data_IF_994313538627
#
_entry.id   IF_994313538627
#
_cell.length_a   1.000
_cell.length_b   1.000
_cell.length_c   1.000
_cell.angle_alpha   90.00
_cell.angle_beta   90.00
_cell.angle_gamma   90.00
#
_symmetry.space_group_name_H-M   'P 1'
#
loop_
_entity.id
_entity.type
_entity.pdbx_description
1 polymer ?
#
# COMPACT_ATOMS: atom_id res chain seq x y z
N UNK A 1 -4.85 -38.34 -50.59
CA UNK A 1 -3.78 -37.67 -50.31
C UNK A 1 -4.58 -36.25 -49.18
N UNK A 2 -3.43 -36.87 -48.29
CA UNK A 2 -4.18 -36.07 -46.71
C UNK A 2 -3.01 -35.35 -46.31
N UNK A 3 -3.29 -33.79 -46.71
CA UNK A 3 -2.86 -32.82 -46.59
C UNK A 3 -2.45 -32.23 -44.74
N UNK A 4 -1.31 -32.94 -44.22
CA UNK A 4 -0.79 -32.85 -42.89
C UNK A 4 -0.56 -31.11 -42.90
N UNK A 5 -1.60 -30.74 -42.34
CA UNK A 5 -1.36 -28.92 -42.24
C UNK A 5 -0.06 -28.79 -40.92
N UNK A 6 0.87 -28.78 -41.06
CA UNK A 6 1.66 -28.07 -40.33
C UNK A 6 1.40 -27.33 -39.38
N UNK A 7 1.19 -27.51 -38.12
CA UNK A 7 1.14 -26.36 -36.97
C UNK A 7 2.52 -25.63 -36.95
N UNK A 8 2.47 -24.68 -37.56
CA UNK A 8 3.57 -23.47 -36.88
C UNK A 8 3.73 -23.16 -35.36
N UNK A 9 4.80 -23.91 -34.88
CA UNK A 9 4.83 -23.64 -33.66
C UNK A 9 5.49 -22.16 -33.42
N UNK A 10 4.32 -21.87 -32.40
CA UNK A 10 5.06 -19.80 -32.48
C UNK A 10 6.06 -20.49 -31.47
N UNK A 11 7.27 -19.38 -31.82
CA UNK A 11 8.06 -19.20 -30.75
C UNK A 11 7.56 -18.83 -29.26
N UNK A 12 8.06 -19.38 -27.87
CA UNK A 12 7.66 -19.01 -26.64
C UNK A 12 8.07 -17.57 -26.51
N UNK A 13 6.95 -16.69 -25.86
CA UNK A 13 7.21 -15.62 -25.63
C UNK A 13 7.21 -15.42 -24.11
N UNK A 14 8.62 -15.24 -23.33
CA UNK A 14 8.79 -15.15 -22.42
C UNK A 14 8.39 -13.98 -21.67
N UNK A 15 7.28 -13.45 -20.79
CA UNK A 15 7.06 -12.13 -20.52
C UNK A 15 7.53 -12.20 -18.74
N UNK A 16 8.27 -11.15 -18.51
CA UNK A 16 8.92 -10.85 -17.17
C UNK A 16 8.08 -10.24 -16.07
N UNK A 17 7.56 -10.15 -15.08
CA UNK A 17 6.93 -9.54 -14.14
C UNK A 17 7.68 -9.38 -13.07
N UNK A 18 7.64 -7.67 -12.46
CA UNK A 18 8.70 -7.95 -11.53
C UNK A 18 7.82 -7.14 -10.23
N UNK A 19 7.28 -8.07 -9.25
CA UNK A 19 6.73 -6.99 -7.75
C UNK A 19 7.49 -6.70 -7.12
N UNK A 20 7.05 -6.00 -5.79
CA UNK A 20 8.08 -6.00 -4.42
C UNK A 20 6.77 -6.72 -3.19
N UNK A 21 6.27 -7.58 -3.44
CA UNK A 21 5.60 -8.62 -2.18
C UNK A 21 4.37 -9.54 -3.66
N UNK A 22 4.00 -10.10 -2.82
CA UNK A 22 3.11 -10.95 -3.43
C UNK A 22 1.90 -10.45 -3.41
N UNK A 23 1.39 -10.48 -4.89
CA UNK A 23 0.16 -9.74 -5.32
C UNK A 23 -1.09 -10.50 -5.60
N UNK A 24 -0.84 -12.06 -5.79
CA UNK A 24 -1.97 -13.05 -5.66
C UNK A 24 -2.07 -13.33 -7.07
N UNK A 25 -0.92 -13.41 -7.78
CA UNK A 25 -1.38 -13.46 -9.22
C UNK A 25 -1.03 -14.75 -9.90
N UNK A 26 -0.59 -15.71 -8.54
CA UNK A 26 0.04 -17.16 -9.26
C UNK A 26 -0.39 -17.73 -10.39
N UNK A 27 -2.13 -17.81 -9.64
CA UNK A 27 -3.38 -18.69 -10.27
C UNK A 27 -3.71 -18.26 -11.09
N UNK A 28 -3.31 -15.97 -11.65
CA UNK A 28 -4.04 -15.61 -12.41
C UNK A 28 -2.96 -15.55 -13.78
N UNK A 29 -1.93 -15.87 -13.37
CA UNK A 29 -0.93 -16.19 -14.59
C UNK A 29 -1.29 -17.49 -15.10
N UNK A 30 -1.87 -18.63 -14.56
CA UNK A 30 -1.83 -19.28 -14.92
C UNK A 30 -3.06 -19.69 -16.29
N UNK A 31 -3.91 -18.97 -15.71
CA UNK A 31 -5.19 -18.52 -16.32
C UNK A 31 -4.90 -18.32 -18.00
N UNK A 32 -3.84 -17.14 -17.61
CA UNK A 32 -3.59 -15.70 -19.08
C UNK A 32 -3.07 -17.16 -19.98
N UNK A 33 -2.10 -17.82 -19.69
CA UNK A 33 -1.00 -18.81 -20.18
C UNK A 33 -2.07 -20.23 -20.72
N UNK A 34 -3.58 -20.17 -19.96
CA UNK A 34 -4.06 -21.43 -20.40
C UNK A 34 -5.00 -20.87 -21.96
N UNK A 35 -4.79 -19.22 -21.59
CA UNK A 35 -5.78 -18.70 -23.23
C UNK A 35 -4.91 -17.99 -24.04
N UNK A 36 -3.42 -18.00 -23.68
CA UNK A 36 -1.88 -17.81 -24.73
C UNK A 36 -1.10 -18.63 -24.56
N UNK A 37 -1.15 -20.10 -25.07
CA UNK A 37 -0.34 -21.00 -24.84
C UNK A 37 1.36 -21.07 -25.25
N UNK A 38 1.08 -19.52 -26.59
CA UNK A 38 3.00 -19.27 -26.74
C UNK A 38 3.35 -18.13 -25.61
N UNK A 39 2.73 -18.12 -24.93
CA UNK A 39 3.45 -16.94 -23.58
C UNK A 39 3.21 -18.06 -22.14
N UNK A 40 4.77 -17.63 -21.66
CA UNK A 40 5.37 -18.34 -20.61
C UNK A 40 5.41 -16.95 -19.54
N UNK A 41 5.23 -17.24 -18.56
CA UNK A 41 5.14 -15.47 -17.09
C UNK A 41 6.26 -16.10 -15.95
N UNK A 42 7.21 -15.71 -15.88
CA UNK A 42 7.80 -15.40 -15.11
C UNK A 42 8.13 -14.32 -14.22
N UNK A 43 7.59 -14.06 -12.73
CA UNK A 43 7.55 -13.21 -11.85
C UNK A 43 8.89 -13.39 -10.94
N UNK A 44 9.40 -12.28 -10.62
CA UNK A 44 10.42 -11.69 -9.76
C UNK A 44 9.54 -10.98 -8.54
N UNK A 45 9.98 -11.24 -7.18
CA UNK A 45 9.24 -10.93 -6.06
C UNK A 45 10.87 -10.09 -5.38
N UNK A 46 11.01 -8.95 -5.49
CA UNK A 46 11.53 -8.50 -4.28
C UNK A 46 11.63 -7.61 -3.37
N UNK A 47 12.51 -7.68 -2.69
CA UNK A 47 11.87 -6.67 -1.14
C UNK A 47 11.56 -5.17 -1.99
N UNK A 48 10.76 -4.41 -0.86
CA UNK A 48 9.53 -3.10 -1.14
C UNK A 48 10.97 -2.04 -1.65
N UNK A 49 11.52 -1.56 -0.91
CA UNK A 49 13.14 -0.75 -0.62
C UNK A 49 13.76 -0.95 -2.14
N UNK A 50 13.98 -2.41 -1.99
CA UNK A 50 14.78 -2.86 -3.24
C UNK A 50 14.52 -2.61 -4.72
N UNK A 51 13.25 -3.24 -4.96
CA UNK A 51 12.63 -3.17 -6.18
C UNK A 51 12.28 -1.76 -7.16
N UNK A 52 11.71 -0.39 -6.03
CA UNK A 52 11.76 0.68 -6.37
C UNK A 52 13.09 1.23 -7.30
N UNK A 53 14.14 1.27 -6.70
CA UNK A 53 15.82 1.39 -6.25
C UNK A 53 16.27 0.99 -7.68
N UNK A 54 16.13 -0.79 -7.89
CA UNK A 54 16.47 -1.18 -9.09
C UNK A 54 15.84 -0.55 -10.24
N UNK A 55 14.53 -0.64 -10.03
CA UNK A 55 13.78 -0.22 -11.73
C UNK A 55 14.13 1.18 -11.83
N UNK A 56 14.37 1.97 -10.84
CA UNK A 56 14.91 3.83 -11.07
C UNK A 56 16.44 3.91 -12.08
N UNK A 57 17.46 2.84 -11.08
CA UNK A 57 18.41 2.47 -11.74
C UNK A 57 18.51 1.71 -13.21
N UNK A 58 17.83 0.81 -13.75
CA UNK A 58 17.77 -0.23 -14.74
C UNK A 58 16.55 1.05 -15.87
N UNK A 59 15.67 1.62 -15.43
CA UNK A 59 15.36 2.47 -16.68
C UNK A 59 16.31 3.83 -16.96
N UNK A 60 17.29 4.41 -16.37
CA UNK A 60 18.76 5.37 -15.87
C UNK A 60 19.35 4.89 -17.04
N UNK A 61 19.60 3.23 -16.95
CA UNK A 61 20.40 2.70 -17.71
C UNK A 61 20.38 2.16 -18.96
N UNK A 62 19.13 1.99 -19.18
CA UNK A 62 18.41 1.43 -20.68
C UNK A 62 18.52 0.41 -20.64
N UNK A 63 18.80 -1.02 -19.67
CA UNK A 63 18.85 -2.28 -19.43
C UNK A 63 18.61 -2.41 -18.27
N UNK A 64 17.55 -3.94 -17.89
CA UNK A 64 17.46 -4.56 -17.01
C UNK A 64 16.19 -4.49 -16.41
N UNK A 65 15.01 -3.53 -17.00
CA UNK A 65 13.81 -3.33 -16.77
C UNK A 65 12.89 -4.65 -17.02
N UNK A 66 12.44 -5.41 -16.53
CA UNK A 66 11.33 -6.69 -16.73
C UNK A 66 10.14 -5.64 -17.59
N UNK A 67 9.42 -6.89 -18.29
CA UNK A 67 8.23 -6.46 -19.37
C UNK A 67 7.23 -5.83 -18.59
N UNK A 68 7.15 -6.15 -17.06
CA UNK A 68 6.17 -5.87 -16.54
C UNK A 68 7.21 -5.42 -15.24
N UNK A 69 6.41 -3.61 -14.75
CA UNK A 69 7.22 -3.68 -13.48
C UNK A 69 6.01 -2.88 -12.67
N UNK A 70 5.60 -3.73 -11.35
CA UNK A 70 4.60 -2.87 -10.14
C UNK A 70 5.65 -1.55 -9.62
N UNK A 71 4.50 -0.42 -9.82
CA UNK A 71 4.59 0.76 -9.24
C UNK A 71 3.81 0.78 -7.71
N UNK A 72 4.85 1.07 -6.61
CA UNK A 72 3.38 1.46 -5.59
C UNK A 72 3.36 2.94 -5.77
N UNK A 73 2.52 3.62 -4.77
CA UNK A 73 1.97 4.95 -5.09
C UNK A 73 2.66 5.93 -4.63
N UNK A 74 3.61 5.92 -3.84
CA UNK A 74 4.48 6.44 -3.23
C UNK A 74 5.69 7.07 -4.40
N UNK A 75 5.68 6.04 -5.22
CA UNK A 75 6.72 6.30 -6.48
C UNK A 75 6.43 6.67 -7.71
N UNK A 76 4.64 6.41 -8.20
CA UNK A 76 4.01 6.44 -9.33
C UNK A 76 4.18 8.19 -10.13
N UNK A 77 4.44 9.60 -9.26
CA UNK A 77 4.66 10.37 -9.51
C UNK A 77 6.21 10.89 -10.16
N UNK A 78 7.33 10.02 -9.39
CA UNK A 78 8.68 10.04 -9.75
C UNK A 78 8.59 9.29 -11.37
N UNK A 79 7.75 8.34 -11.77
CA UNK A 79 7.84 7.65 -13.05
C UNK A 79 6.99 8.17 -13.98
N UNK A 80 6.29 8.82 -13.49
CA UNK A 80 5.03 10.24 -14.41
C UNK A 80 5.86 11.00 -14.55
N UNK A 81 6.73 11.93 -13.96
CA UNK A 81 7.73 12.51 -14.15
C UNK A 81 8.68 12.19 -15.44
N UNK A 82 8.76 10.96 -15.74
CA UNK A 82 9.84 10.10 -16.40
C UNK A 82 9.13 9.53 -17.55
N UNK A 83 8.04 10.08 -18.50
CA UNK A 83 7.70 8.93 -18.90
C UNK A 83 8.23 8.25 -20.38
N UNK A 84 9.10 9.07 -20.94
CA UNK A 84 9.96 8.38 -21.77
C UNK A 84 10.52 6.61 -21.95
N UNK A 85 10.32 6.50 -20.38
CA UNK A 85 11.21 5.36 -20.33
C UNK A 85 9.34 4.00 -20.00
N UNK A 86 8.54 4.57 -20.05
CA UNK A 86 7.55 3.65 -20.11
C UNK A 86 6.74 3.43 -21.20
N UNK A 87 5.95 2.39 -21.77
CA UNK A 87 5.16 2.52 -22.87
C UNK A 87 4.03 3.45 -22.65
N UNK A 88 3.50 4.26 -23.51
CA UNK A 88 2.19 4.58 -23.30
C UNK A 88 0.84 4.01 -23.68
N UNK A 89 0.70 3.49 -22.42
CA UNK A 89 -0.62 2.53 -22.60
C UNK A 89 -1.83 3.09 -23.67
N UNK A 90 -1.98 4.22 -23.43
CA UNK A 90 -3.20 4.82 -24.49
C UNK A 90 -3.19 4.30 -26.14
N UNK A 91 -1.46 4.41 -26.40
CA UNK A 91 -1.50 3.31 -28.01
C UNK A 91 -2.18 1.95 -27.92
N UNK A 92 -2.49 1.92 -27.07
CA UNK A 92 -3.28 0.33 -26.91
C UNK A 92 -4.62 0.18 -26.84
N UNK A 93 -5.06 1.27 -26.55
CA UNK A 93 -6.40 1.82 -26.20
C UNK A 93 -6.83 1.87 -24.88
N UNK A 94 -6.25 2.07 -24.17
CA UNK A 94 -6.44 2.47 -22.50
C UNK A 94 -7.31 3.01 -22.40
N UNK A 95 -7.44 4.60 -22.85
CA UNK A 95 -8.74 5.26 -22.89
C UNK A 95 -9.47 5.02 -22.60
N UNK A 96 -10.11 3.79 -23.23
CA UNK A 96 -11.43 3.44 -23.34
C UNK A 96 -11.96 2.57 -21.96
N UNK A 97 -10.85 2.43 -21.43
CA UNK A 97 -10.94 1.64 -19.93
C UNK A 97 -10.86 2.61 -18.30
N UNK A 98 -11.10 4.04 -18.69
CA UNK A 98 -10.51 4.81 -17.93
C UNK A 98 -11.73 4.82 -16.42
N UNK A 99 -12.86 4.40 -17.12
CA UNK A 99 -13.87 4.41 -16.02
C UNK A 99 -13.92 3.34 -15.31
N UNK A 100 -12.89 2.02 -15.44
CA UNK A 100 -12.74 0.79 -14.55
C UNK A 100 -12.25 1.36 -13.08
N UNK A 101 -11.14 2.33 -13.40
CA UNK A 101 -10.51 2.50 -11.96
C UNK A 101 -11.70 3.97 -11.17
N UNK A 102 -11.07 3.69 -9.94
CA UNK A 102 -11.74 5.12 -9.32
C UNK A 102 -10.91 6.13 -9.49
N UNK A 103 -11.63 7.55 -10.53
CA UNK A 103 -10.99 8.36 -10.81
C UNK A 103 -9.64 9.19 -10.65
N UNK A 104 -9.51 9.67 -9.54
CA UNK A 104 -7.92 9.39 -9.00
C UNK A 104 -6.83 8.75 -8.81
N UNK A 105 -7.10 7.20 -9.05
CA UNK A 105 -6.36 5.96 -9.14
C UNK A 105 -5.92 6.14 -10.87
N UNK A 106 -6.67 6.38 -11.62
CA UNK A 106 -6.66 6.66 -12.98
C UNK A 106 -5.79 7.57 -13.28
N UNK A 107 -5.95 8.94 -12.90
CA UNK A 107 -5.10 9.95 -13.06
C UNK A 107 -3.67 10.43 -12.39
N UNK A 108 -3.86 9.36 -11.36
CA UNK A 108 -2.15 10.06 -10.81
C UNK A 108 -1.36 8.74 -11.87
N UNK A 109 -1.39 7.68 -12.58
CA UNK A 109 -0.58 7.22 -13.85
C UNK A 109 -0.56 8.48 -14.81
N UNK A 110 -1.44 9.26 -14.99
CA UNK A 110 -1.19 9.66 -16.41
C UNK A 110 -0.08 11.25 -15.83
N UNK A 111 0.57 11.05 -17.22
CA UNK A 111 2.34 11.74 -17.01
C UNK A 111 1.63 13.15 -17.94
N UNK A 112 2.51 14.30 -17.24
CA UNK A 112 2.17 15.88 -17.87
C UNK A 112 2.06 15.79 -19.36
N UNK A 113 2.47 15.25 -20.33
CA UNK A 113 2.21 15.08 -21.66
C UNK A 113 0.99 14.05 -22.13
N UNK A 114 0.45 13.60 -21.48
CA UNK A 114 -1.22 12.94 -21.36
C UNK A 114 -0.17 11.19 -21.40
N UNK A 115 0.57 10.92 -21.80
CA UNK A 115 0.72 9.57 -21.59
C UNK A 115 0.24 8.75 -20.39
N UNK A 116 -0.46 7.48 -20.53
CA UNK A 116 -0.87 6.46 -19.05
C UNK A 116 0.22 5.91 -19.09
N UNK A 117 0.91 5.44 -18.07
CA UNK A 117 1.98 4.84 -17.91
C UNK A 117 1.80 3.28 -17.11
N UNK A 118 1.00 3.05 -16.34
CA UNK A 118 0.11 2.43 -15.87
C UNK A 118 -1.13 1.97 -15.21
N UNK A 119 -1.79 0.76 -15.11
CA UNK A 119 -2.97 0.46 -14.94
C UNK A 119 -3.01 -0.16 -13.01
N UNK A 120 -3.64 0.71 -12.45
CA UNK A 120 -4.19 0.72 -10.78
C UNK A 120 -4.37 -0.63 -10.36
N UNK A 121 -3.99 -1.42 -9.51
CA UNK A 121 -4.40 -2.99 -9.14
C UNK A 121 -4.67 -2.59 -8.09
N UNK A 122 -4.80 -1.95 -6.88
CA UNK A 122 -5.30 -1.92 -5.62
C UNK A 122 -5.62 -0.62 -4.69
N UNK A 123 -5.84 -0.50 -3.86
CA UNK A 123 -5.92 0.73 -2.92
C UNK A 123 -5.87 0.79 -1.48
N UNK A 124 -5.01 0.63 -0.64
CA UNK A 124 -4.44 1.08 0.27
C UNK A 124 -5.00 1.69 1.43
N UNK A 125 -6.53 1.43 1.28
CA UNK A 125 -7.45 1.98 2.23
C UNK A 125 -7.45 1.53 3.59
N UNK A 126 -7.44 2.82 4.48
CA UNK A 126 -7.40 2.83 6.13
C UNK A 126 -8.52 1.60 7.27
N UNK A 127 -7.93 1.40 7.71
CA UNK A 127 -8.23 0.69 8.78
C UNK A 127 -7.04 0.52 9.86
N UNK A 128 -8.04 0.31 11.11
CA UNK A 128 -7.29 -0.24 12.25
C UNK A 128 -7.37 -1.77 12.88
N UNK A 129 -6.37 -2.65 12.49
CA UNK A 129 -5.93 -3.91 12.49
C UNK A 129 -5.96 -4.28 13.97
N UNK A 130 -6.41 -4.58 14.86
CA UNK A 130 -6.45 -4.78 16.61
C UNK A 130 -6.36 -6.57 16.96
N UNK A 131 -5.36 -7.12 18.18
CA UNK A 131 -5.87 -7.68 18.59
C UNK A 131 -7.14 -7.84 19.98
N UNK A 132 -7.90 -8.19 19.17
CA UNK A 132 -8.86 -8.74 20.22
C UNK A 132 -8.70 -9.38 21.90
N UNK A 133 -7.64 -10.02 21.52
CA UNK A 133 -7.25 -10.88 22.66
C UNK A 133 -6.56 -10.27 23.58
N UNK A 134 -5.59 -9.12 23.59
CA UNK A 134 -4.63 -8.15 23.93
C UNK A 134 -5.43 -6.83 24.68
N UNK A 135 -6.45 -6.62 23.71
CA UNK A 135 -7.46 -5.68 24.44
C UNK A 135 -8.25 -6.18 25.71
N UNK A 136 -8.92 -7.43 25.13
CA UNK A 136 -9.67 -7.96 26.42
C UNK A 136 -8.55 -8.12 27.83
N UNK A 137 -7.53 -8.76 27.41
CA UNK A 137 -6.32 -8.67 28.65
C UNK A 137 -6.48 -7.24 29.75
N UNK A 138 -6.33 -6.04 28.51
CA UNK A 138 -6.30 -4.93 29.16
C UNK A 138 -7.17 -4.79 29.50
N UNK A 139 -8.17 -4.72 29.48
CA UNK A 139 -9.83 -4.63 30.05
C UNK A 139 -10.67 -3.05 28.99
N UNK A 140 -9.91 -3.82 27.87
CA UNK A 140 -10.52 -2.83 26.57
C UNK A 140 -11.61 -3.35 25.99
N UNK A 141 -12.97 -2.66 25.34
CA UNK A 141 -13.98 -3.34 24.69
C UNK A 141 -12.94 -3.74 23.26
N UNK A 142 -13.38 -5.37 22.55
CA UNK A 142 -13.28 -6.08 21.84
C UNK A 142 -13.58 -6.14 20.78
N UNK A 143 -15.40 -5.55 20.98
CA UNK A 143 -16.66 -5.49 19.92
C UNK A 143 -15.92 -4.04 18.39
N UNK A 144 -15.73 -4.92 17.38
CA UNK A 144 -15.59 -3.75 16.33
C UNK A 144 -15.54 -1.84 16.66
N UNK A 145 -17.37 -1.98 16.65
CA UNK A 145 -18.30 -0.50 17.00
C UNK A 145 -17.47 -0.30 17.88
N UNK A 146 -17.81 -0.54 19.17
CA UNK A 146 -17.02 -0.27 20.39
C UNK A 146 -15.77 0.09 20.26
N UNK A 147 -14.89 -0.41 19.76
CA UNK A 147 -13.58 -0.50 19.60
C UNK A 147 -13.17 1.27 18.64
N UNK A 148 -13.81 1.27 17.60
CA UNK A 148 -14.19 2.52 16.55
C UNK A 148 -14.42 3.69 17.71
N UNK A 149 -15.60 3.13 18.62
CA UNK A 149 -15.80 4.60 19.22
C UNK A 149 -14.88 5.16 19.78
N UNK A 150 -13.76 4.58 20.60
CA UNK A 150 -12.63 4.84 21.23
C UNK A 150 -11.80 5.69 20.64
N UNK A 151 -11.74 6.09 19.17
CA UNK A 151 -10.92 6.95 18.79
C UNK A 151 -11.29 7.76 17.16
N UNK A 152 -12.31 8.62 17.61
CA UNK A 152 -12.91 9.03 16.81
C UNK A 152 -11.77 10.21 16.13
N UNK A 153 -10.98 10.38 16.87
CA UNK A 153 -9.91 11.43 16.28
C UNK A 153 -8.23 10.59 16.79
N UNK A 154 -7.45 11.18 16.01
CA UNK A 154 -5.81 10.42 16.09
C UNK A 154 -5.73 10.77 18.09
N UNK A 155 -5.87 12.00 18.32
CA UNK A 155 -5.41 12.55 20.09
C UNK A 155 -6.40 11.31 20.54
N UNK A 156 -7.91 11.00 20.63
CA UNK A 156 -8.32 10.12 21.08
C UNK A 156 -7.78 8.29 20.64
N UNK A 157 -7.19 7.86 19.59
CA UNK A 157 -6.40 7.20 19.65
C UNK A 157 -5.28 7.17 20.46
N UNK A 158 -4.05 8.37 20.82
CA UNK A 158 -3.29 7.76 21.81
C UNK A 158 -3.86 8.16 23.44
N UNK A 159 -4.97 8.53 23.39
CA UNK A 159 -5.19 8.71 24.95
C UNK A 159 -6.17 6.94 25.26
N UNK A 160 -6.92 6.21 24.11
CA UNK A 160 -6.90 4.89 24.03
C UNK A 160 -5.75 3.78 24.53
N UNK A 161 -4.73 4.58 24.04
CA UNK A 161 -2.75 4.13 24.03
C UNK A 161 -2.33 4.01 25.44
N UNK A 162 -2.83 5.24 26.04
CA UNK A 162 -2.43 5.69 27.76
C UNK A 162 -3.18 4.76 28.41
N UNK A 163 -4.94 4.24 28.33
CA UNK A 163 -5.26 3.55 28.73
C UNK A 163 -5.11 1.66 28.60
N UNK A 164 -4.60 1.37 27.30
CA UNK A 164 -4.07 0.08 26.82
C UNK A 164 -2.59 -0.24 28.08
N UNK A 165 -1.75 1.02 27.70
CA UNK A 165 -0.69 0.65 28.45
C UNK A 165 -0.74 0.28 29.96
N UNK A 166 -1.79 1.09 30.53
CA UNK A 166 -2.20 1.20 32.37
C UNK A 166 -2.56 -0.75 32.26
N UNK A 167 -2.65 -1.21 31.56
CA UNK A 167 -2.93 -2.46 32.13
C UNK A 167 -2.81 -3.66 30.80
N UNK A 168 -2.16 -3.48 30.21
CA UNK A 168 -1.31 -4.14 29.12
C UNK A 168 -0.59 -5.22 29.49
N UNK A 169 -1.12 -6.64 29.04
CA UNK A 169 0.87 -7.51 29.18
C UNK A 169 1.55 -7.19 29.22
N UNK A 170 2.87 -7.79 30.08
CA UNK A 170 4.25 -7.07 30.43
C UNK A 170 4.83 -7.39 28.83
N UNK A 171 5.80 -6.14 28.77
CA UNK A 171 6.50 -6.23 27.40
C UNK A 171 5.16 -5.82 25.89
N UNK A 172 4.35 -5.38 25.83
CA UNK A 172 3.41 -5.47 24.91
C UNK A 172 2.66 -3.84 24.77
N UNK A 173 3.33 -3.14 23.51
CA UNK A 173 2.47 -1.90 23.67
C UNK A 173 1.26 -1.51 22.29
N UNK A 174 0.99 -0.41 22.58
CA UNK A 174 -0.25 0.11 21.86
C UNK A 174 0.02 -0.24 20.27
N UNK A 175 0.57 0.60 19.78
CA UNK A 175 0.82 0.67 18.39
C UNK A 175 2.68 -0.42 18.12
N UNK A 176 2.18 -0.48 17.06
CA UNK A 176 3.63 -1.27 15.93
C UNK A 176 4.69 -0.32 16.02
N UNK A 177 4.48 0.95 15.57
CA UNK A 177 5.53 1.91 14.70
C UNK A 177 5.07 3.39 15.05
N UNK A 178 5.84 4.49 15.70
CA UNK A 178 5.34 5.51 15.28
C UNK A 178 5.20 6.85 13.91
N UNK A 179 6.09 5.39 12.94
CA UNK A 179 6.54 6.26 11.65
C UNK A 179 4.80 5.52 10.44
N UNK A 180 4.03 4.01 11.39
CA UNK A 180 2.96 3.92 10.69
C UNK A 180 1.61 4.45 10.71
N UNK A 181 1.91 5.12 12.51
CA UNK A 181 0.62 6.31 12.42
C UNK A 181 0.88 7.68 11.98
N UNK A 182 1.98 7.81 11.88
CA UNK A 182 2.25 9.34 11.07
C UNK A 182 2.14 9.33 9.93
N UNK A 183 2.02 7.63 8.84
CA UNK A 183 2.33 7.85 7.42
C UNK A 183 0.29 7.47 7.25
N UNK A 184 -0.31 7.15 8.35
CA UNK A 184 -1.83 7.15 8.20
C UNK A 184 -2.43 8.00 8.50
N UNK A 185 -1.82 9.61 9.38
CA UNK A 185 -2.25 10.33 9.53
C UNK A 185 -2.08 11.57 8.22
N UNK A 186 -1.03 11.65 7.36
CA UNK A 186 -0.27 11.42 6.62
C UNK A 186 -1.53 11.53 5.30
N UNK A 187 -1.34 9.73 5.10
CA UNK A 187 -2.37 9.66 4.04
C UNK A 187 -4.09 9.88 4.07
N UNK A 188 -4.11 10.44 5.19
CA UNK A 188 -5.58 11.57 4.81
C UNK A 188 -5.63 13.05 4.87
N UNK A 189 -4.31 13.19 4.52
CA UNK A 189 -4.00 14.76 4.43
C UNK A 189 -4.27 15.06 3.02
N UNK A 190 -4.99 16.05 2.29
CA UNK A 190 -5.28 16.48 1.08
C UNK A 190 -5.25 18.57 1.01
N UNK A 191 -4.11 18.81 0.97
CA UNK A 191 -2.77 18.44 0.90
C UNK A 191 -1.78 17.80 1.77
N UNK A 192 -0.93 17.03 1.59
CA UNK A 192 0.31 16.73 2.79
C UNK A 192 1.53 17.07 2.28
N UNK A 193 2.42 16.96 1.96
CA UNK A 193 3.56 17.07 1.24
C UNK A 193 3.74 18.45 0.34
N UNK A 194 2.88 17.80 -0.76
CA UNK A 194 2.82 18.70 -2.00
C UNK A 194 1.66 19.27 -2.40
N UNK A 195 1.60 20.85 -2.61
CA UNK A 195 0.51 21.76 -2.90
C UNK A 195 -0.61 20.94 -4.52
N UNK A 196 -1.38 21.55 -4.60
CA UNK A 196 -1.98 21.55 -5.52
C UNK A 196 -1.25 21.87 -7.41
N UNK A 197 -0.33 22.99 -7.03
CA UNK A 197 0.14 23.61 -8.27
C UNK A 197 2.09 22.67 -8.14
N UNK A 198 1.77 21.50 -7.20
CA UNK A 198 3.27 20.80 -7.40
C UNK A 198 4.12 21.04 -6.35
N UNK A 199 4.59 21.97 -5.80
CA UNK A 199 5.24 22.40 -5.01
C UNK A 199 5.79 22.06 -3.44
N UNK A 200 6.56 21.70 -3.04
CA UNK A 200 6.46 21.32 -1.83
C UNK A 200 6.27 21.97 -0.66
N UNK A 201 5.73 21.61 0.25
CA UNK A 201 5.11 22.30 1.45
C UNK A 201 5.22 21.67 2.23
N UNK A 202 5.80 20.31 3.19
CA UNK A 202 6.18 19.79 3.94
C UNK A 202 6.40 20.22 5.40
N UNK A 203 7.17 21.13 5.07
CA UNK A 203 7.55 22.41 6.42
C UNK A 203 6.83 23.25 6.67
N UNK A 204 6.14 23.78 5.68
CA UNK A 204 5.39 24.84 5.88
C UNK A 204 3.68 24.33 5.98
N UNK A 205 3.45 23.13 6.16
CA UNK A 205 1.92 22.64 6.25
C UNK A 205 1.54 21.94 7.85
N UNK A 206 0.75 22.95 8.41
CA UNK A 206 1.07 23.08 10.01
C UNK A 206 0.37 21.80 10.48
N UNK A 207 -0.44 20.62 9.02
CA UNK A 207 -1.05 19.65 9.52
C UNK A 207 -0.08 18.60 9.73
N UNK A 208 0.56 18.57 8.50
CA UNK A 208 2.11 17.65 8.64
C UNK A 208 2.62 17.52 10.10
N UNK A 209 2.64 18.76 10.26
CA UNK A 209 3.49 19.32 12.39
C UNK A 209 2.80 18.55 12.89
N UNK A 210 1.29 18.91 13.03
CA UNK A 210 0.77 18.20 13.75
C UNK A 210 0.27 16.81 14.08
N UNK A 211 0.42 16.05 12.87
CA UNK A 211 1.05 14.65 12.54
C UNK A 211 1.91 14.06 13.29
N UNK A 212 3.33 14.65 13.34
CA UNK A 212 3.96 14.33 13.24
C UNK A 212 4.12 14.61 15.20
N UNK A 213 3.74 15.49 15.63
CA UNK A 213 3.41 16.16 17.02
C UNK A 213 2.60 14.90 17.74
N UNK A 214 1.54 14.45 17.19
CA UNK A 214 0.53 13.23 17.55
C UNK A 214 1.38 12.39 17.37
N UNK A 215 2.10 11.70 16.49
CA UNK A 215 3.29 10.69 16.62
C UNK A 215 4.07 9.96 17.79
N UNK A 216 4.82 11.42 17.99
CA UNK A 216 6.02 11.89 18.42
C UNK A 216 4.96 11.21 20.24
N UNK A 217 4.28 12.17 20.35
CA UNK A 217 3.54 12.05 21.65
C UNK A 217 3.35 10.51 21.91
N UNK A 218 3.20 9.68 20.98
CA UNK A 218 2.76 7.91 20.99
C UNK A 218 4.21 7.47 21.90
N UNK A 219 5.20 7.98 21.05
CA UNK A 219 6.39 7.76 21.74
C UNK A 219 6.91 7.83 22.87
N UNK A 220 6.46 9.07 23.44
CA UNK A 220 6.84 9.62 24.73
C UNK A 220 5.69 9.23 25.70
N UNK A 221 4.86 8.36 25.74
CA UNK A 221 4.25 8.07 26.64
C UNK A 221 4.09 6.04 26.31
N UNK A 222 5.03 6.06 25.83
CA UNK A 222 5.47 4.35 25.82
C UNK A 222 4.40 3.36 24.75
N UNK A 223 3.76 4.41 24.00
CA UNK A 223 2.65 3.03 23.19
C UNK A 223 3.23 2.95 22.17
N UNK A 224 4.34 2.63 21.61
CA UNK A 224 5.20 2.70 20.45
C UNK A 224 5.92 1.02 20.64
N UNK A 225 5.85 -0.09 19.90
CA UNK A 225 6.56 -0.86 20.01
C UNK A 225 8.10 -1.03 19.54
N UNK A 226 8.72 0.43 18.70
CA UNK A 226 9.47 1.30 17.91
C UNK A 226 9.94 0.18 17.06
N UNK A 227 9.19 -0.54 16.44
CA UNK A 227 9.15 -1.58 15.21
C UNK A 227 9.15 -0.62 14.44
N UNK A 228 10.60 -1.22 13.56
CA UNK A 228 10.71 -0.79 11.51
C UNK A 228 9.50 -1.48 10.80
N UNK A 229 8.90 -1.49 10.14
CA UNK A 229 7.89 -1.76 9.12
C UNK A 229 8.78 -2.55 8.43
N UNK A 230 7.99 -3.80 8.00
CA UNK A 230 8.91 -5.05 7.33
C UNK A 230 10.19 -5.01 7.94
N UNK A 231 10.92 -5.26 9.31
CA UNK A 231 11.85 -6.10 9.70
C UNK A 231 11.35 -6.86 10.42
N UNK A 232 12.72 -8.15 10.22
CA UNK A 232 12.17 -9.02 11.27
C UNK A 232 11.40 -9.34 12.88
N UNK A 233 12.11 -8.44 13.26
CA UNK A 233 11.59 -7.82 14.83
C UNK A 233 9.89 -7.51 14.36
N UNK A 234 9.41 -6.48 13.60
CA UNK A 234 8.13 -6.47 13.56
C UNK A 234 7.07 -7.58 12.64
N UNK A 235 7.38 -8.64 11.63
CA UNK A 235 7.22 -9.57 11.42
C UNK A 235 7.20 -10.41 12.44
N UNK A 236 8.12 -10.90 13.35
CA UNK A 236 7.89 -11.50 14.84
C UNK A 236 6.63 -10.75 15.66
N UNK A 237 6.63 -9.54 15.58
CA UNK A 237 5.70 -8.86 16.85
C UNK A 237 4.50 -9.45 16.62
N UNK A 238 3.61 -9.69 15.37
CA UNK A 238 2.22 -9.67 14.62
C UNK A 238 2.09 -11.34 15.71
N UNK A 239 2.78 -12.16 15.47
CA UNK A 239 2.47 -13.82 16.32
C UNK A 239 3.19 -13.50 17.78
N UNK A 240 3.87 -12.85 17.83
CA UNK A 240 4.12 -12.85 19.29
C UNK A 240 3.49 -11.91 20.14
N UNK A 241 2.54 -10.93 19.80
CA UNK A 241 1.75 -9.62 20.66
C UNK A 241 2.52 -8.86 21.03
N UNK A 242 3.61 -8.46 20.40
CA UNK A 242 4.12 -7.40 20.74
C UNK A 242 3.63 -6.05 20.87
N UNK A 243 2.35 -5.51 19.97
CA UNK A 243 1.63 -4.58 20.03
C UNK A 243 0.15 -5.23 19.37
N UNK A 244 -0.60 -4.44 20.04
CA UNK A 244 -2.14 -4.38 20.01
C UNK A 244 -2.95 -3.64 18.77
N UNK A 245 -2.17 -2.93 17.98
CA UNK A 245 -3.11 -2.25 17.08
C UNK A 245 -2.16 -1.96 15.82
N UNK A 246 -2.30 -1.80 14.75
CA UNK A 246 -1.60 -1.90 13.39
C UNK A 246 -2.14 -1.14 12.80
N UNK A 247 -2.05 0.36 12.28
CA UNK A 247 -2.68 1.11 11.38
C UNK A 247 -2.23 -0.19 9.99
N UNK A 248 -3.50 -0.03 9.39
CA UNK A 248 -4.02 -0.92 8.46
C UNK A 248 -4.46 -0.92 7.48
N UNK A 249 -3.69 -0.21 6.22
CA UNK A 249 -4.00 -0.53 4.99
C UNK A 249 -4.51 -2.13 4.53
N UNK A 250 -6.02 -2.17 3.69
CA UNK A 250 -6.76 -3.15 3.18
C UNK A 250 -5.53 -4.74 3.20
N UNK A 251 -4.39 -4.28 2.25
CA UNK A 251 -3.27 -4.77 1.91
C UNK A 251 -2.92 -6.15 3.27
N UNK A 252 -3.06 -5.31 4.10
CA UNK A 252 -1.83 -5.29 5.34
C UNK A 252 -2.75 -6.89 5.85
N UNK A 253 -3.57 -7.06 6.13
CA UNK A 253 -4.30 -8.19 5.68
C UNK A 253 -4.10 -9.38 5.84
N UNK A 254 -3.47 -9.51 4.55
CA UNK A 254 -2.74 -10.67 4.15
C UNK A 254 -1.39 -11.03 4.22
N UNK A 255 -0.86 -9.49 4.66
CA UNK A 255 0.81 -9.50 5.31
C UNK A 255 0.71 -10.18 6.44
N UNK A 256 -0.12 -9.93 7.97
CA UNK A 256 -0.59 -9.85 9.05
C UNK A 256 -0.42 -11.65 8.86
N UNK A 257 -1.56 -12.49 7.81
CA UNK A 257 -1.82 -13.58 7.80
C UNK A 257 -0.78 -14.58 7.61
N UNK A 258 0.29 -13.85 6.57
CA UNK A 258 1.27 -14.40 5.99
C UNK A 258 2.42 -14.33 7.40
N UNK A 259 2.32 -13.37 8.07
CA UNK A 259 3.63 -13.38 9.18
C UNK A 259 3.65 -13.99 10.54
N UNK A 260 1.67 -14.27 10.62
CA UNK A 260 1.41 -15.00 11.98
C UNK A 260 -0.06 -15.61 11.78
N UNK A 261 0.58 -16.56 10.85
CA UNK A 261 -0.49 -17.48 10.70
C UNK A 261 -1.61 -18.52 12.08
N UNK A 262 -0.61 -18.15 13.16
CA UNK A 262 -1.70 -19.02 14.45
C UNK A 262 -1.76 -18.18 15.43
N UNK A 263 -2.39 -16.97 14.44
CA UNK A 263 -3.09 -15.43 15.29
C UNK A 263 -4.54 -14.95 14.68
N UNK A 264 -4.76 -16.46 14.17
CA UNK A 264 -6.07 -16.56 13.28
C UNK A 264 -7.01 -16.53 14.47
N UNK A 265 -8.37 -15.55 14.48
CA UNK A 265 -9.31 -15.57 15.35
C UNK A 265 -8.82 -14.61 16.72
N UNK A 266 -7.28 -14.12 16.43
CA UNK A 266 -7.30 -13.24 18.01
C UNK A 266 -7.23 -11.42 16.95
N UNK A 267 -7.27 -11.55 16.29
CA UNK A 267 -7.59 -10.14 15.26
C UNK A 267 -8.75 -9.38 14.96
N UNK A 268 -9.16 -8.54 15.22
CA UNK A 268 -9.95 -7.68 14.58
C UNK A 268 -9.55 -6.84 13.72
N UNK A 269 -10.78 -5.91 13.18
CA UNK A 269 -10.73 -4.63 12.53
C UNK A 269 -11.76 -3.23 12.55
N UNK A 270 -11.12 -2.18 13.25
CA UNK A 270 -12.02 -0.83 13.73
C UNK A 270 -11.59 -0.01 12.70
N UNK A 271 -12.86 0.93 12.39
CA UNK A 271 -12.34 2.24 12.07
C UNK A 271 -10.95 3.17 12.08
N UNK A 272 -10.39 3.92 11.08
CA UNK A 272 -9.35 4.64 11.31
C UNK A 272 -9.97 5.55 11.48
N UNK A 273 -8.87 6.74 13.01
CA UNK A 273 -9.29 7.80 13.69
C UNK A 273 -9.08 8.91 12.12
N UNK A 274 -10.31 9.53 12.79
CA UNK A 274 -11.03 10.18 11.30
C UNK A 274 -11.34 10.14 9.99
N UNK A 275 -11.26 8.88 9.91
CA UNK A 275 -12.29 7.97 8.61
C UNK A 275 -11.31 8.34 7.38
N UNK A 276 -11.35 7.48 6.01
CA UNK A 276 -10.69 7.75 5.16
C UNK A 276 -9.64 7.67 5.19
N UNK A 277 -8.33 7.64 4.00
CA UNK A 277 -7.08 7.59 4.16
C UNK A 277 -6.47 6.64 2.76
N UNK A 278 -5.23 6.43 2.93
CA UNK A 278 -4.43 5.60 1.36
C UNK A 278 -3.59 5.57 1.98
N UNK A 279 -2.87 4.58 2.44
CA UNK A 279 -1.50 3.88 2.37
C UNK A 279 -1.20 2.98 1.23
N UNK A 280 -0.21 2.87 0.20
CA UNK A 280 -0.33 1.94 -0.21
C UNK A 280 -1.16 1.98 -1.84
N UNK A 281 -0.88 0.66 -2.06
CA UNK A 281 -2.10 0.18 -3.51
C UNK A 281 -0.69 0.46 -4.77
N UNK A 282 -0.84 -0.01 -5.51
CA UNK A 282 -0.15 0.15 -6.55
C UNK A 282 -0.49 0.17 -8.09
N UNK A 283 0.61 0.31 -9.31
CA UNK A 283 0.20 -0.08 -10.80
C UNK A 283 0.93 -1.10 -11.29
N UNK A 284 0.87 -1.14 -12.31
CA UNK A 284 1.73 -2.22 -13.68
C UNK A 284 1.98 -1.27 -14.22
N UNK A 285 3.06 -1.56 -15.42
CA UNK A 285 3.51 -0.33 -15.93
C UNK A 285 4.46 -1.17 -17.13
N UNK A 286 4.49 -0.79 -17.92
CA UNK A 286 5.42 -1.57 -18.70
C UNK A 286 6.29 -0.40 -19.48
N UNK A 287 7.61 -1.09 -18.76
CA UNK A 287 8.98 -0.23 -19.13
C UNK A 287 9.15 -0.01 -20.75
N UNK A 288 9.84 0.64 -21.46
CA UNK A 288 10.10 0.98 -22.71
C UNK A 288 11.26 -0.19 -23.47
N UNK A 289 11.73 -0.86 -22.31
CA UNK A 289 13.03 -2.03 -22.66
C UNK A 289 11.77 -2.94 -22.93
N UNK A 290 11.28 -3.02 -22.67
CA UNK A 290 10.14 -4.60 -23.16
C UNK A 290 10.25 -5.10 -24.68
N UNK A 291 10.49 -6.40 -24.79
CA UNK A 291 10.26 -6.44 -26.52
C UNK A 291 9.06 -7.19 -26.76
N UNK A 292 8.02 -6.91 -25.48
CA UNK A 292 6.69 -7.62 -25.98
C UNK A 292 5.74 -7.13 -25.35
N UNK A 293 5.66 -5.41 -25.35
CA UNK A 293 4.77 -4.55 -25.21
C UNK A 293 3.44 -4.72 -25.26
N UNK A 294 3.28 -5.52 -26.82
CA UNK A 294 1.50 -5.72 -26.79
C UNK A 294 0.86 -6.69 -26.05
N UNK A 295 1.73 -7.88 -25.48
CA UNK A 295 1.68 -9.31 -24.83
C UNK A 295 1.70 -8.90 -23.24
N UNK A 296 2.40 -7.95 -22.71
CA UNK A 296 2.83 -7.31 -21.56
C UNK A 296 1.25 -6.63 -21.36
N UNK A 297 1.16 -5.73 -22.48
CA UNK A 297 -0.50 -4.88 -21.99
C UNK A 297 -1.27 -5.67 -21.73
N UNK A 298 -1.41 -6.97 -22.99
CA UNK A 298 -2.54 -7.62 -22.64
C UNK A 298 -2.81 -8.26 -21.16
N UNK A 299 -1.39 -8.90 -20.60
CA UNK A 299 -1.08 -9.41 -19.42
C UNK A 299 -1.88 -8.36 -18.38
N UNK A 300 -1.10 -6.81 -18.55
CA UNK A 300 -1.63 -6.32 -17.48
C UNK A 300 -3.09 -5.60 -17.32
N UNK A 301 -3.63 -5.53 -18.47
CA UNK A 301 -5.33 -5.20 -18.84
C UNK A 301 -5.89 -6.34 -18.58
N UNK A 302 -5.42 -7.97 -18.50
CA UNK A 302 -6.11 -9.25 -17.62
C UNK A 302 -6.07 -9.24 -16.12
N UNK A 303 -4.65 -9.09 -15.11
CA UNK A 303 -4.26 -8.76 -14.12
C UNK A 303 -4.97 -7.57 -13.50
N UNK A 304 -5.38 -6.56 -14.30
CA UNK A 304 -6.66 -5.39 -13.49
C UNK A 304 -7.58 -5.66 -14.42
N UNK A 305 -7.99 -6.78 -14.23
CA UNK A 305 -9.51 -7.11 -15.14
C UNK A 305 -10.22 -6.75 -13.91
N UNK A 306 -11.85 -6.61 -13.63
CA UNK A 306 -12.54 -6.41 -12.53
C UNK A 306 -12.81 -7.82 -12.09
N UNK A 307 -12.81 -8.82 -12.78
CA UNK A 307 -12.58 -10.09 -12.52
C UNK A 307 -11.22 -10.77 -11.55
N UNK A 308 -10.30 -10.15 -12.11
CA UNK A 308 -9.05 -10.56 -11.29
C UNK A 308 -8.69 -8.97 -9.92
N UNK A 309 -9.07 -8.56 -10.05
CA UNK A 309 -8.85 -8.01 -8.90
C UNK A 309 -10.29 -8.16 -7.56
N UNK A 310 -11.18 -9.22 -8.13
CA UNK A 310 -12.17 -9.69 -7.08
C UNK A 310 -11.38 -10.44 -6.71
N UNK A 311 -10.87 -11.31 -7.47
CA UNK A 311 -10.43 -12.98 -7.19
C UNK A 311 -8.90 -12.69 -6.09
N UNK A 312 -8.27 -11.35 -6.65
CA UNK A 312 -7.22 -11.35 -5.20
C UNK A 312 -7.41 -10.64 -4.06
N UNK A 313 -8.56 -9.83 -4.11
CA UNK A 313 -9.15 -9.12 -3.22
C UNK A 313 -9.37 -10.50 -2.39
N UNK A 314 -10.03 -11.43 -2.99
CA UNK A 314 -10.01 -12.62 -1.51
C UNK A 314 -9.12 -13.33 -1.28
N UNK A 315 -8.25 -13.12 -2.12
CA UNK A 315 -6.80 -14.41 -1.65
C UNK A 315 -5.70 -13.29 -0.91
N UNK A 316 -5.71 -12.45 -0.70
CA UNK A 316 -4.64 -11.49 0.07
C UNK A 316 -5.60 -10.21 0.78
N UNK A 317 -6.99 -10.02 0.32
CA UNK A 317 -7.33 -8.93 1.09
C UNK A 317 -6.68 -7.58 0.32
N UNK A 318 -6.03 -7.56 -0.71
CA UNK A 318 -5.72 -6.53 -1.62
C UNK A 318 -7.22 -5.82 -2.42
N UNK A 319 -7.33 -4.36 -1.27
CA UNK A 319 -9.33 -4.30 -2.02
C UNK A 319 -8.86 -3.28 -3.15
N UNK A 320 -9.68 -3.63 -4.47
CA UNK A 320 -10.00 -3.59 -5.72
C UNK A 320 -9.55 -1.55 -5.88
N UNK A 321 -9.13 -1.09 -6.83
CA UNK A 321 -8.84 -0.08 -7.17
C UNK A 321 -10.54 0.60 -8.08
N UNK A 322 -11.33 -0.31 -8.20
CA UNK A 322 -12.39 -0.19 -9.04
C UNK A 322 -13.64 -0.07 -8.90
N UNK A 323 -14.83 1.72 -8.82
CA UNK A 323 -15.96 1.70 -8.00
C UNK A 323 -16.57 1.24 -8.10
N UNK A 324 -17.14 0.27 -9.32
CA UNK A 324 -18.19 -1.29 -9.52
C UNK A 324 -17.89 -2.46 -7.95
N UNK A 325 -16.59 -2.14 -8.29
CA UNK A 325 -16.57 -3.46 -7.52
C UNK A 325 -15.95 -3.41 -6.08
N UNK A 326 -15.95 -2.21 -5.49
CA UNK A 326 -15.61 -1.61 -4.44
C UNK A 326 -17.61 -1.43 -3.80
N UNK A 327 -18.46 -1.23 -4.49
CA UNK A 327 -19.97 -1.00 -4.39
C UNK A 327 -20.46 -2.62 -4.60
N UNK A 328 -19.87 -3.85 -4.90
CA UNK A 328 -20.23 -4.90 -5.18
C UNK A 328 -20.81 -5.41 -3.73
N UNK A 329 -21.78 -6.43 -4.12
CA UNK A 329 -22.18 -7.29 -3.03
C UNK A 329 -20.83 -8.72 -2.44
N UNK A 330 -20.11 -8.87 -3.57
CA UNK A 330 -18.90 -9.62 -3.33
C UNK A 330 -17.99 -8.99 -2.90
N UNK A 331 -17.67 -7.47 -3.02
CA UNK A 331 -16.74 -6.81 -1.85
C UNK A 331 -17.52 -6.51 -0.98
N UNK A 332 -18.31 -5.66 -0.65
CA UNK A 332 -19.25 -5.23 0.46
C UNK A 332 -19.69 -6.39 1.61
N UNK A 333 -20.01 -7.62 1.66
CA UNK A 333 -20.39 -8.53 1.83
C UNK A 333 -19.18 -9.72 2.61
N UNK A 334 -18.03 -8.90 2.22
CA UNK A 334 -16.62 -10.17 2.20
C UNK A 334 -16.18 -10.18 3.79
N UNK A 335 -16.16 -10.95 4.51
CA UNK A 335 -15.92 -11.46 6.11
C UNK A 335 -14.48 -12.00 5.88
N UNK A 336 -13.60 -11.75 6.80
CA UNK A 336 -12.52 -12.68 6.85
C UNK A 336 -12.60 -13.01 8.04
N UNK A 337 -12.38 -15.06 7.74
CA UNK A 337 -11.86 -16.00 9.04
C UNK A 337 -11.46 -15.50 9.99
N UNK A 338 -10.04 -15.59 9.71
CA UNK A 338 -9.15 -14.98 10.02
C UNK A 338 -8.94 -13.33 11.20
N UNK A 339 -9.81 -12.99 10.67
CA UNK A 339 -9.62 -11.39 11.28
C UNK A 339 -11.64 -11.56 12.02
N UNK A 340 -11.59 -12.86 13.01
CA UNK A 340 -12.16 -12.99 13.84
C UNK A 340 -13.99 -12.99 12.94
N UNK A 341 -14.20 -13.13 11.54
CA UNK A 341 -14.90 -13.01 10.66
C UNK A 341 -15.79 -11.56 10.64
N UNK A 342 -14.63 -10.64 10.90
CA UNK A 342 -15.09 -9.26 10.47
C UNK A 342 -15.60 -8.85 9.05
N UNK A 343 -16.39 -7.99 8.63
CA UNK A 343 -16.99 -7.32 7.62
C UNK A 343 -16.07 -6.29 7.22
N UNK A 344 -14.79 -6.89 6.74
CA UNK A 344 -13.85 -6.42 5.93
C UNK A 344 -13.88 -5.49 5.05
N UNK A 345 -14.58 -6.23 3.93
CA UNK A 345 -14.88 -5.74 2.92
C UNK A 345 -15.99 -4.62 2.31
N UNK A 346 -16.45 -4.65 3.86
CA UNK A 346 -17.46 -3.28 4.40
C UNK A 346 -16.58 -1.96 4.53
N UNK A 347 -16.04 -2.49 5.65
CA UNK A 347 -14.66 -1.35 6.52
C UNK A 347 -14.19 -0.62 5.27
N UNK A 348 -13.41 -1.77 4.70
CA UNK A 348 -12.42 -0.73 3.63
C UNK A 348 -13.32 -0.31 2.69
N UNK A 349 -13.92 -0.50 1.87
CA UNK A 349 -14.76 -0.40 0.23
C UNK A 349 -15.26 1.00 0.77
N UNK A 350 -16.28 1.07 2.41
CA UNK A 350 -16.31 2.67 2.69
C UNK A 350 -15.46 3.51 2.96
N UNK A 351 -13.94 3.00 3.78
CA UNK A 351 -13.27 4.03 3.60
C UNK A 351 -12.19 4.39 2.60
N UNK A 352 -12.59 4.00 1.02
CA UNK A 352 -11.84 3.76 -0.15
C UNK A 352 -12.89 4.88 -0.64
N UNK A 353 -13.97 4.24 -0.85
CA UNK A 353 -15.42 5.66 -1.08
C UNK A 353 -15.16 6.89 -0.82
N UNK A 354 -14.67 7.12 0.70
CA UNK A 354 -14.49 8.42 1.62
C UNK A 354 -13.31 9.28 1.50
N UNK A 355 -12.51 8.36 1.12
CA UNK A 355 -11.08 9.16 1.06
C UNK A 355 -10.95 10.13 -0.03
N UNK A 356 -10.18 11.02 0.30
CA UNK A 356 -9.72 12.17 -0.63
C UNK A 356 -7.86 11.87 -0.96
N UNK A 357 -7.58 11.93 -2.32
CA UNK A 357 -6.56 11.38 -2.79
C UNK A 357 -5.64 12.37 -2.73
N UNK A 358 -4.20 12.51 -2.06
CA UNK A 358 -3.19 12.80 -1.85
C UNK A 358 -2.48 13.20 -3.27
N UNK A 359 -1.99 14.50 -3.28
CA UNK A 359 -1.14 15.45 -4.23
C UNK A 359 -0.35 14.75 -4.19
N UNK A 360 0.66 14.13 -5.00
CA UNK A 360 1.85 13.63 -4.48
C UNK A 360 2.86 14.28 -5.48
N UNK A 361 3.91 14.09 -5.14
CA UNK A 361 5.01 15.16 -5.81
C UNK A 361 6.20 13.65 -5.97
N UNK A 362 7.28 14.18 -7.05
CA UNK A 362 8.38 13.41 -7.36
C UNK A 362 9.38 12.76 -6.42
N UNK A 363 9.29 13.31 -5.39
CA UNK A 363 9.98 12.94 -3.85
C UNK A 363 9.34 12.57 -2.64
N UNK A 364 7.99 11.54 -3.21
CA UNK A 364 6.98 11.01 -1.96
C UNK A 364 7.67 10.15 -1.44
N UNK A 365 7.72 9.09 -2.09
CA UNK A 365 8.95 7.99 -1.57
C UNK A 365 9.82 8.76 -0.55
N UNK A 366 10.81 9.55 -1.10
CA UNK A 366 11.88 9.67 -0.23
C UNK A 366 11.67 10.44 0.97
N UNK A 367 10.72 11.46 0.80
CA UNK A 367 10.40 12.26 1.91
C UNK A 367 9.38 11.20 3.18
N UNK A 368 8.64 9.95 2.30
CA UNK A 368 8.05 8.99 3.28
C UNK A 368 8.95 8.63 4.32
N UNK A 369 10.56 8.15 3.77
CA UNK A 369 11.73 7.46 4.46
C UNK A 369 12.27 8.22 5.33
N UNK A 370 12.84 9.77 4.80
CA UNK A 370 12.95 10.79 5.97
C UNK A 370 12.03 10.60 7.01
N UNK A 371 10.38 10.59 7.47
CA UNK A 371 9.68 11.24 8.06
C UNK A 371 10.02 9.68 8.48
N UNK A 372 9.79 8.05 8.56
CA UNK A 372 9.97 7.21 8.95
C UNK A 372 11.36 6.80 9.77
N UNK A 373 12.44 7.73 9.50
CA UNK A 373 13.74 7.44 9.89
C UNK A 373 13.94 8.52 11.10
N UNK A 374 13.26 9.57 11.15
CA UNK A 374 12.92 10.91 11.80
C UNK A 374 12.37 10.25 12.88
N UNK A 375 11.28 9.50 12.93
CA UNK A 375 10.61 8.89 14.06
C UNK A 375 11.21 7.76 14.65
N UNK A 376 11.99 7.07 14.08
CA UNK A 376 12.59 5.98 14.58
C UNK A 376 13.54 6.52 15.21
N UNK A 377 14.62 7.47 14.94
CA UNK A 377 15.53 8.11 16.07
C UNK A 377 14.97 8.46 17.18
N UNK A 378 13.72 8.83 17.14
CA UNK A 378 13.18 9.01 18.21
C UNK A 378 12.66 8.21 19.43
N UNK A 379 12.35 6.78 18.89
CA UNK A 379 11.73 6.05 19.12
C UNK A 379 13.09 5.11 20.03
N UNK A 380 14.54 5.08 19.36
CA UNK A 380 15.70 4.36 19.47
C UNK A 380 16.56 5.75 21.15
N UNK A 381 15.33 6.96 21.27
CA UNK A 381 15.90 7.52 22.16
C UNK A 381 17.09 8.34 21.62
N UNK A 382 17.74 8.42 20.64
CA UNK A 382 18.78 8.90 19.93
C UNK A 382 18.45 10.41 19.60
N UNK A 383 17.10 10.90 19.18
CA UNK A 383 16.67 12.26 19.57
C UNK A 383 15.52 12.60 20.02
N UNK A 384 15.32 13.85 20.51
CA UNK A 384 13.54 14.16 20.69
C UNK A 384 12.92 14.46 20.04
N UNK A 385 11.70 14.96 19.97
CA UNK A 385 10.65 14.85 18.84
C UNK A 385 11.18 16.53 17.90
N UNK A 386 11.78 17.57 18.48
CA UNK A 386 12.03 18.64 18.52
C UNK A 386 13.18 18.47 17.44
N UNK A 387 14.13 18.09 17.94
CA UNK A 387 15.69 17.67 17.31
C UNK A 387 15.63 17.05 16.27
N UNK A 388 14.67 15.81 15.81
CA UNK A 388 14.01 14.99 15.18
C UNK A 388 13.43 15.49 14.44
N UNK A 389 12.24 16.28 14.31
CA UNK A 389 11.93 16.99 13.45
C UNK A 389 12.36 17.99 12.65
N UNK A 390 13.22 19.16 13.02
CA UNK A 390 14.36 19.57 12.30
C UNK A 390 15.52 18.92 11.28
N UNK A 391 15.65 17.82 12.00
CA UNK A 391 16.81 16.53 11.31
C UNK A 391 16.11 16.40 9.99
N UNK A 392 14.88 16.24 10.22
CA UNK A 392 13.43 15.52 9.17
C UNK A 392 13.53 16.84 8.25
N UNK A 393 13.53 17.96 8.47
CA UNK A 393 13.48 18.89 7.29
C UNK A 393 14.01 19.15 6.79
N UNK A 394 15.62 18.66 7.26
CA UNK A 394 16.85 18.85 6.71
C UNK A 394 16.89 18.21 5.80
N UNK A 395 16.49 16.83 6.05
CA UNK A 395 16.38 15.63 4.93
C UNK A 395 15.44 16.00 3.76
N UNK A 396 14.11 16.41 4.15
CA UNK A 396 13.27 16.30 3.20
C UNK A 396 13.85 17.72 2.15
N UNK A 397 14.53 18.77 2.79
CA UNK A 397 15.12 19.81 1.88
C UNK A 397 16.25 19.36 0.54
N UNK A 398 17.29 18.10 1.55
CA UNK A 398 17.88 17.93 0.62
C UNK A 398 17.79 16.57 -0.35
N UNK A 399 16.42 15.75 -0.41
CA UNK A 399 15.96 15.11 -1.39
C UNK A 399 15.32 16.11 -2.46
N UNK A 400 14.63 17.31 -2.12
CA UNK A 400 13.94 17.81 -3.36
C UNK A 400 14.64 19.09 -3.94
N UNK A 401 16.25 19.25 -3.35
CA UNK A 401 16.90 20.59 -3.97
C UNK A 401 17.93 19.81 -4.92
#
# INVERSE_FOLDING_TARGET
MASTASAKSHATITLRVSLFGDFGYHDLYKQFEASHPNIDIKEDIQSYPDHHGNLAKHLATGAGADDVEAIEVGFIAQFTATPQYFVNLNSYGAKSLKNRWLSWKWRQSIARNGAQIGFGTDVGSLAICYRADLFRRAGLPTAPAKVSALWPTWQKYIAAGVRYQKHSPKDTHFFDSASNVYNAMVGQLTPAYYSATGKLIASTNPRVKAAWATASSGINKGESAGYAAFSTDWNAGFKNGKFATVTCPAWMMGYIQGQAPDTSGKWNIAAVPGGGGNWGGSYLAIPTQSSHPKEAYELIKFLTSPAAEAYVFKQTGNLPSQPALLKSKAVQNFRNPFFSNAAVGKVFANSALKLKPQILGPHQGDIQTAASSGLQRIEQGKQNATSSWKQFMKDVNAVAG
#
